data_IF_837796039615
#
_entry.id   IF_837796039615
#
_cell.length_a   1.000
_cell.length_b   1.000
_cell.length_c   1.000
_cell.angle_alpha   90.00
_cell.angle_beta   90.00
_cell.angle_gamma   90.00
#
_symmetry.space_group_name_H-M   'P 1'
#
loop_
_entity.id
_entity.type
_entity.pdbx_description
1 polymer ?
#
# COMPACT_ATOMS: atom_id res chain seq x y z
N UNK A 1 20.52 3.66 -5.31
CA UNK A 1 19.43 4.11 -6.27
C UNK A 1 17.86 3.66 -5.76
N UNK A 2 17.59 4.62 -4.57
CA UNK A 2 16.68 4.05 -3.95
C UNK A 2 14.89 4.51 -5.12
N UNK A 3 14.96 5.56 -5.49
CA UNK A 3 14.19 5.87 -6.46
C UNK A 3 13.27 4.52 -7.60
N UNK A 4 14.56 3.56 -8.06
CA UNK A 4 14.39 2.89 -9.02
C UNK A 4 13.65 1.82 -8.43
N UNK A 5 14.62 1.32 -6.79
CA UNK A 5 14.18 0.18 -6.05
C UNK A 5 12.44 0.48 -5.60
N UNK A 6 12.25 1.62 -5.17
CA UNK A 6 11.07 1.75 -5.18
C UNK A 6 9.91 1.47 -6.19
N UNK A 7 10.13 1.90 -7.05
CA UNK A 7 9.01 1.86 -8.30
C UNK A 7 9.32 0.24 -8.82
N UNK A 8 10.17 -0.40 -8.99
CA UNK A 8 10.22 -2.17 -8.95
C UNK A 8 9.21 -2.71 -7.77
N UNK A 9 9.12 -2.20 -6.71
CA UNK A 9 8.56 -2.71 -5.09
C UNK A 9 6.99 -2.51 -5.59
N UNK A 10 6.57 -1.31 -6.62
CA UNK A 10 5.57 -0.94 -6.46
C UNK A 10 4.91 -1.80 -8.03
N UNK A 11 5.91 -2.32 -8.83
CA UNK A 11 5.49 -2.73 -10.01
C UNK A 11 5.07 -4.21 -9.85
N UNK A 12 5.78 -4.72 -8.85
CA UNK A 12 5.48 -6.11 -8.12
C UNK A 12 4.24 -5.96 -7.28
N UNK A 13 3.88 -5.08 -6.63
CA UNK A 13 2.52 -5.17 -5.90
C UNK A 13 1.36 -5.09 -6.57
N UNK A 14 1.65 -4.32 -7.75
CA UNK A 14 0.36 -4.42 -8.66
C UNK A 14 0.09 -5.27 -9.63
N UNK A 15 1.37 -5.79 -9.79
CA UNK A 15 1.25 -7.80 -10.55
C UNK A 15 1.05 -8.90 -10.10
N UNK A 16 1.55 -8.26 -8.46
CA UNK A 16 1.13 -9.83 -7.92
C UNK A 16 -0.34 -9.61 -7.15
N UNK A 17 -0.70 -8.65 -6.71
CA UNK A 17 -2.11 -8.21 -6.65
C UNK A 17 -3.53 -8.63 -7.06
N UNK A 18 -3.05 -8.43 -8.80
CA UNK A 18 -3.48 -8.66 -10.05
C UNK A 18 -3.35 -10.46 -10.57
N UNK A 19 -2.44 -11.07 -10.05
CA UNK A 19 -2.34 -12.31 -10.17
C UNK A 19 -3.08 -12.80 -9.06
N UNK A 20 -3.25 -12.53 -7.88
CA UNK A 20 -4.16 -12.42 -7.06
C UNK A 20 -5.49 -12.73 -7.27
N UNK A 21 -6.02 -12.19 -8.11
CA UNK A 21 -7.33 -11.86 -8.69
C UNK A 21 -7.79 -10.47 -8.24
N UNK A 22 -7.05 -9.54 -7.75
CA UNK A 22 -7.68 -8.75 -6.95
C UNK A 22 -6.89 -6.93 -8.13
N UNK A 23 -6.95 -5.75 -7.71
CA UNK A 23 -6.66 -4.42 -8.23
C UNK A 23 -6.27 -3.85 -7.10
N UNK A 24 -4.40 -3.43 -7.87
CA UNK A 24 -4.03 -2.22 -6.95
C UNK A 24 -4.22 -0.73 -7.79
N UNK A 25 -4.96 0.15 -6.90
CA UNK A 25 -5.58 1.28 -7.21
C UNK A 25 -4.46 2.08 -7.25
N UNK A 26 -4.00 3.21 -8.13
CA UNK A 26 -3.06 4.26 -7.56
C UNK A 26 -3.63 5.26 -6.95
N UNK A 27 -3.94 5.95 -5.77
CA UNK A 27 -4.00 6.99 -5.34
C UNK A 27 -4.15 8.02 -5.74
N UNK A 28 -4.84 9.39 -5.78
CA UNK A 28 -4.75 10.32 -6.18
C UNK A 28 -5.90 11.24 -5.88
N UNK A 29 -5.57 12.52 -5.01
CA UNK A 29 -6.71 13.20 -4.22
C UNK A 29 -6.11 14.78 -3.99
N UNK A 30 -6.94 15.69 -4.80
CA UNK A 30 -6.57 16.60 -4.62
C UNK A 30 -7.02 17.87 -3.19
N UNK A 31 -8.11 16.49 -2.55
CA UNK A 31 -8.72 17.37 -1.55
C UNK A 31 -7.99 16.36 0.27
N UNK A 32 -7.38 15.69 -0.36
CA UNK A 32 -7.07 14.56 1.05
C UNK A 32 -5.12 14.90 0.79
N UNK A 33 -4.61 14.63 1.34
CA UNK A 33 -2.84 15.28 1.60
C UNK A 33 -2.76 13.70 2.11
N UNK A 34 -1.52 13.12 2.12
CA UNK A 34 -0.73 12.30 2.85
C UNK A 34 -1.34 11.20 2.70
N UNK A 35 -1.92 10.87 1.27
CA UNK A 35 -2.67 8.98 1.31
C UNK A 35 -1.60 8.31 1.05
N UNK A 36 -1.97 7.11 1.52
CA UNK A 36 -1.13 6.29 0.67
C UNK A 36 -1.12 6.17 -0.67
N UNK A 37 -0.13 5.26 -1.55
CA UNK A 37 0.10 5.06 -2.61
C UNK A 37 -1.05 4.13 -3.39
N UNK A 38 -1.38 3.26 -2.73
CA UNK A 38 -2.45 2.71 -3.56
C UNK A 38 -3.67 1.73 -2.69
N UNK A 39 -4.53 1.74 -3.06
CA UNK A 39 -5.77 0.81 -2.36
C UNK A 39 -5.53 -0.40 -3.36
N UNK A 40 -5.89 -1.71 -2.21
CA UNK A 40 -5.64 -3.27 -2.54
C UNK A 40 -6.56 -3.69 -2.19
N UNK A 41 -7.55 -3.81 -3.55
CA UNK A 41 -8.36 -4.61 -3.53
C UNK A 41 -8.69 -5.90 -3.81
N UNK A 42 -9.50 -6.85 -3.10
CA UNK A 42 -8.75 -8.29 -3.16
C UNK A 42 -10.53 -8.74 -3.62
N UNK A 43 -10.78 -10.11 -3.52
CA UNK A 43 -12.27 -10.68 -3.56
C UNK A 43 -13.19 -10.67 -2.57
N UNK A 44 -13.94 -10.59 -2.08
CA UNK A 44 -14.91 -10.53 -0.57
C UNK A 44 -14.86 -9.36 -0.36
N UNK A 45 -14.32 -8.50 -0.98
CA UNK A 45 -14.58 -6.83 -0.65
C UNK A 45 -13.50 -6.40 0.29
N UNK A 46 -12.46 -7.25 0.29
CA UNK A 46 -11.48 -6.97 1.26
C UNK A 46 -10.52 -5.68 1.08
N UNK A 47 -9.84 -4.61 1.17
CA UNK A 47 -9.59 -3.78 1.34
C UNK A 47 -8.49 -3.77 2.41
N UNK A 48 -7.10 -2.62 1.45
CA UNK A 48 -6.30 -2.48 2.31
C UNK A 48 -5.62 -1.35 1.41
N UNK A 49 -4.90 -0.59 2.02
CA UNK A 49 -3.51 0.29 1.50
C UNK A 49 -2.43 0.36 2.19
N UNK A 50 -1.65 0.53 0.70
CA UNK A 50 0.08 0.38 0.70
C UNK A 50 0.24 1.83 0.31
N UNK A 51 1.60 2.28 1.03
CA UNK A 51 2.35 3.06 0.94
C UNK A 51 3.79 2.75 0.07
N UNK A 52 4.50 2.85 -0.84
CA UNK A 52 5.34 2.55 -1.10
C UNK A 52 6.60 3.05 -0.88
N UNK A 53 7.72 2.81 -0.34
CA UNK A 53 8.51 3.80 0.26
C UNK A 53 10.22 2.76 -0.46
N UNK A 54 11.08 3.77 -0.66
CA UNK A 54 12.36 2.96 -0.93
C UNK A 54 13.59 2.14 -0.22
N UNK A 55 14.08 1.65 0.12
CA UNK A 55 14.67 0.77 1.43
C UNK A 55 15.22 1.65 2.69
N UNK A 56 14.31 1.57 3.57
CA UNK A 56 15.20 2.28 4.79
C UNK A 56 14.71 3.41 4.81
N UNK A 57 13.56 4.20 3.90
CA UNK A 57 12.86 5.35 4.12
C UNK A 57 11.57 5.54 4.64
N UNK A 58 11.21 6.26 5.22
CA UNK A 58 9.72 6.04 6.53
C UNK A 58 9.03 7.36 5.50
N UNK A 59 7.27 7.45 6.26
CA UNK A 59 6.80 8.05 5.80
C UNK A 59 6.80 9.20 6.08
N UNK A 60 6.36 10.59 5.29
CA UNK A 60 6.42 11.72 5.82
C UNK A 60 5.20 11.98 7.57
N UNK A 61 5.29 12.88 7.96
CA UNK A 61 4.89 13.24 9.58
C UNK A 61 3.30 13.17 8.42
N UNK A 62 3.16 13.67 7.72
CA UNK A 62 1.31 14.12 7.20
C UNK A 62 1.11 12.98 6.60
N UNK A 63 1.80 11.85 6.01
CA UNK A 63 1.93 10.59 5.77
C UNK A 63 1.16 9.46 7.07
N UNK A 64 2.12 9.70 8.14
CA UNK A 64 1.74 8.64 9.25
C UNK A 64 0.20 9.23 9.79
N UNK A 65 0.18 10.26 9.89
CA UNK A 65 -1.13 11.31 10.09
C UNK A 65 -1.98 10.67 9.50
N UNK A 66 -2.60 10.83 8.13
CA UNK A 66 -3.41 9.37 7.45
C UNK A 66 -3.68 8.86 7.59
N UNK A 67 -2.51 7.52 7.99
CA UNK A 67 -2.46 6.78 8.18
C UNK A 67 -3.08 5.84 9.40
N UNK A 68 -3.04 6.81 10.21
CA UNK A 68 -3.15 6.46 11.42
C UNK A 68 -5.30 6.83 11.82
N UNK A 69 -5.52 7.68 10.88
CA UNK A 69 -6.87 8.23 10.11
C UNK A 69 -7.41 7.20 9.73
N UNK A 70 -6.71 6.45 9.02
CA UNK A 70 -7.42 4.98 8.25
C UNK A 70 -7.03 3.81 8.93
N UNK A 71 -6.91 3.49 9.58
CA UNK A 71 -6.61 2.85 10.74
C UNK A 71 -7.24 3.01 11.56
N UNK A 72 -8.00 4.14 12.27
CA UNK A 72 -9.14 4.24 13.09
C UNK A 72 -10.41 4.28 12.35
N UNK A 73 -10.56 4.08 11.35
CA UNK A 73 -11.71 3.76 10.10
C UNK A 73 -11.75 2.03 10.81
N UNK A 74 -10.67 1.35 10.34
CA UNK A 74 -10.94 0.01 10.53
C UNK A 74 -9.95 -0.77 9.49
N UNK A 75 -9.66 0.15 8.57
CA UNK A 75 -8.72 0.07 7.35
C UNK A 75 -7.35 -0.59 7.94
N UNK A 76 -6.91 -1.32 6.82
CA UNK A 76 -5.15 -1.98 6.98
C UNK A 76 -4.24 -1.23 6.30
N UNK A 77 -3.13 -0.36 6.97
CA UNK A 77 -2.30 0.12 6.03
C UNK A 77 -1.23 -0.32 6.46
N UNK A 78 -0.46 -0.45 5.18
CA UNK A 78 0.77 -0.84 5.29
C UNK A 78 2.20 -0.20 4.79
N UNK A 79 2.95 0.10 4.92
CA UNK A 79 4.53 0.63 4.38
C UNK A 79 4.89 -0.63 3.85
N UNK A 80 5.25 -0.39 2.57
CA UNK A 80 6.32 -1.35 1.61
C UNK A 80 7.42 -0.60 1.49
N UNK A 81 8.88 -1.24 1.91
CA UNK A 81 9.72 -0.92 1.87
C UNK A 81 10.66 -1.65 0.39
N UNK A 82 10.28 -3.29 0.84
CA UNK A 82 11.04 -4.24 0.09
C UNK A 82 10.39 -5.24 -0.24
N UNK A 83 10.90 -5.52 -1.42
CA UNK A 83 9.44 -6.42 -2.35
C UNK A 83 8.81 -7.93 -1.27
N UNK A 84 10.08 -8.92 -1.15
CA UNK A 84 9.79 -9.32 0.32
C UNK A 84 8.59 -9.40 0.77
N UNK A 85 8.24 -8.16 1.17
CA UNK A 85 7.12 -8.09 2.07
C UNK A 85 5.85 -7.70 1.63
N UNK A 86 5.71 -8.10 0.38
CA UNK A 86 4.41 -7.87 -0.10
C UNK A 86 3.75 -8.88 -0.31
N UNK A 87 4.02 -10.55 -0.46
CA UNK A 87 3.37 -11.94 0.29
C UNK A 87 2.22 -12.04 1.23
N UNK A 88 3.46 -11.19 2.14
CA UNK A 88 2.59 -10.83 3.96
C UNK A 88 1.41 -9.98 3.69
N UNK A 89 2.17 -8.65 2.89
CA UNK A 89 0.91 -7.86 2.61
C UNK A 89 -0.48 -8.21 2.22
N UNK A 90 -0.56 -8.90 0.96
CA UNK A 90 -1.65 -9.79 0.41
C UNK A 90 -2.23 -10.44 1.37
N UNK A 91 -2.14 -11.38 1.95
CA UNK A 91 -2.16 -12.40 3.35
C UNK A 91 -2.91 -11.45 4.21
N UNK A 92 -2.19 -10.60 4.79
CA UNK A 92 -3.08 -9.59 5.72
C UNK A 92 -4.01 -9.06 5.06
N UNK A 93 -4.50 -8.80 4.56
CA UNK A 93 -6.07 -8.03 3.67
C UNK A 93 -6.92 -9.24 3.77
N UNK A 94 -6.25 -10.08 2.03
CA UNK A 94 -7.01 -11.20 2.89
C UNK A 94 -7.82 -11.70 4.04
N UNK A 95 -7.01 -11.80 4.90
CA UNK A 95 -7.56 -12.49 6.70
C UNK A 95 -8.61 -11.70 7.23
N UNK A 96 -8.56 -9.84 6.88
CA UNK A 96 -9.28 -8.76 6.78
C UNK A 96 -11.09 -9.26 6.84
#
# INVERSE_FOLDING_TARGET
MGFLREKETERKLVRDVKAAGGMAIKLTSPSVDGLPDRLVLLNGGKIGFVELKAPGKKPRVLQVKRMKDLQALGFKVFVVDEKSQIVGVIDAIRAT
#
